data_IF_460063530442
#
_entry.id   IF_460063530442
#
_cell.length_a   1.000
_cell.length_b   1.000
_cell.length_c   1.000
_cell.angle_alpha   90.00
_cell.angle_beta   90.00
_cell.angle_gamma   90.00
#
_symmetry.space_group_name_H-M   'P 1'
#
loop_
_entity.id
_entity.type
_entity.pdbx_description
1 polymer ?
#
# COMPACT_ATOMS: atom_id res chain seq x y z
N UNK A 1 -15.18 5.89 -0.43
CA UNK A 1 -14.73 6.24 0.63
C UNK A 1 -15.43 7.72 1.33
N UNK A 2 -16.68 7.27 2.20
CA UNK A 2 -17.23 8.39 3.11
C UNK A 2 -16.51 8.45 4.45
N UNK A 3 -15.29 7.93 4.98
CA UNK A 3 -14.47 8.02 6.14
C UNK A 3 -13.12 8.22 5.99
N UNK A 4 -12.97 8.03 4.74
CA UNK A 4 -11.08 8.24 4.26
C UNK A 4 -10.82 6.76 4.74
N UNK A 5 -9.61 6.76 3.80
CA UNK A 5 -8.79 5.40 4.11
C UNK A 5 -8.47 5.01 5.69
N UNK A 6 -7.81 5.82 6.47
CA UNK A 6 -7.46 5.28 7.56
C UNK A 6 -8.78 4.86 8.63
N UNK A 7 -9.56 5.27 8.79
CA UNK A 7 -10.91 4.76 9.02
C UNK A 7 -11.40 3.76 8.46
N UNK A 8 -11.33 3.68 7.23
CA UNK A 8 -11.62 2.22 6.37
C UNK A 8 -10.83 0.79 6.84
N UNK A 9 -9.43 1.27 6.69
CA UNK A 9 -7.99 0.41 6.90
C UNK A 9 -8.23 0.10 8.50
N UNK A 10 -8.47 0.96 9.19
CA UNK A 10 -8.86 0.13 10.81
C UNK A 10 -9.96 -0.51 10.87
N UNK A 11 -11.39 -0.26 10.29
CA UNK A 11 -12.39 -1.34 10.30
C UNK A 11 -12.59 -2.60 9.48
N UNK A 12 -11.34 -2.50 8.14
CA UNK A 12 -10.99 -3.81 8.17
C UNK A 12 -10.32 -4.29 8.70
N UNK A 13 -9.16 -4.04 9.16
CA UNK A 13 -8.65 -4.78 10.23
C UNK A 13 -8.96 -5.07 11.24
N UNK A 14 -9.81 -4.39 11.86
CA UNK A 14 -10.70 -4.81 13.29
C UNK A 14 -11.60 -6.37 13.01
N UNK A 15 -11.57 -5.86 11.43
CA UNK A 15 -13.02 -7.44 11.12
C UNK A 15 -12.50 -8.58 10.88
N UNK A 16 -11.18 -8.12 9.84
CA UNK A 16 -10.30 -9.52 8.91
C UNK A 16 -9.49 -9.88 9.55
N UNK A 17 -8.89 -9.41 10.48
CA UNK A 17 -7.41 -9.48 11.05
C UNK A 17 -6.61 -8.64 10.60
N UNK A 18 -5.03 -8.98 10.93
CA UNK A 18 -3.97 -7.65 10.69
C UNK A 18 -3.32 -7.75 9.13
N UNK A 19 -3.79 -8.86 8.23
CA UNK A 19 -3.16 -9.35 7.02
C UNK A 19 -4.36 -9.44 5.77
N UNK A 20 -4.84 -8.49 5.58
CA UNK A 20 -6.10 -8.46 4.29
C UNK A 20 -5.82 -8.49 2.92
N UNK A 21 -6.13 -9.21 1.68
CA UNK A 21 -6.13 -8.62 0.55
C UNK A 21 -7.37 -8.04 0.14
N UNK A 22 -7.57 -6.56 -0.75
CA UNK A 22 -8.54 -5.75 -0.70
C UNK A 22 -7.99 -5.17 -1.97
N UNK A 23 -9.13 -5.24 -2.89
CA UNK A 23 -9.30 -4.32 -4.40
C UNK A 23 -9.23 -2.61 -4.00
N UNK A 24 -7.74 -2.34 -4.45
CA UNK A 24 -8.26 -0.79 -5.04
C UNK A 24 -8.34 -0.50 -6.52
N UNK A 25 -9.67 -0.08 -6.63
CA UNK A 25 -10.26 -0.17 -7.99
C UNK A 25 -10.42 -1.98 -8.44
N UNK A 26 -9.55 -1.66 -9.71
CA UNK A 26 -9.09 -3.50 -10.28
C UNK A 26 -7.98 -3.88 -9.59
N UNK A 27 -7.27 -3.14 -9.35
CA UNK A 27 -5.59 -3.58 -9.08
C UNK A 27 -5.80 -4.51 -7.06
N UNK A 28 -5.47 -5.55 -7.11
CA UNK A 28 -5.15 -6.45 -6.24
C UNK A 28 -4.48 -6.07 -5.20
N UNK A 29 -4.76 -6.04 -3.54
CA UNK A 29 -3.16 -5.21 -2.99
C UNK A 29 -3.28 -6.14 -1.61
N UNK A 30 -2.15 -5.97 -1.12
CA UNK A 30 -2.36 -6.57 0.71
C UNK A 30 -2.37 -5.71 1.46
N UNK A 31 -3.45 -5.15 2.25
CA UNK A 31 -3.34 -4.47 3.50
C UNK A 31 -2.30 -5.01 4.71
N UNK A 32 -1.17 -4.09 5.42
CA UNK A 32 -0.25 -5.02 6.54
C UNK A 32 -0.22 -4.38 7.41
N UNK A 33 -0.90 -5.21 8.64
CA UNK A 33 -0.89 -3.89 10.08
C UNK A 33 -0.69 -4.54 10.84
N UNK A 34 -0.02 -5.88 11.05
CA UNK A 34 1.20 -6.61 11.76
C UNK A 34 2.77 -6.15 11.62
N UNK A 35 3.23 -5.64 12.95
CA UNK A 35 4.56 -5.32 13.37
C UNK A 35 5.28 -6.03 12.72
N UNK A 36 5.18 -7.50 13.02
CA UNK A 36 6.56 -8.45 12.55
C UNK A 36 6.85 -8.38 11.47
N UNK A 37 5.36 -8.29 10.66
CA UNK A 37 5.95 -8.79 9.01
C UNK A 37 6.02 -7.34 8.58
N UNK A 38 5.97 -5.71 8.90
CA UNK A 38 6.26 -4.67 8.47
C UNK A 38 7.97 -4.47 8.51
N UNK A 39 7.83 -4.89 9.95
CA UNK A 39 9.72 -4.86 10.11
C UNK A 39 10.20 -6.27 8.99
N UNK A 40 9.84 -7.34 8.74
CA UNK A 40 10.24 -7.70 7.79
C UNK A 40 10.38 -7.11 6.07
N UNK A 41 8.93 -6.13 5.90
CA UNK A 41 8.68 -5.46 4.55
C UNK A 41 9.43 -4.23 4.56
N UNK A 42 9.92 -3.67 5.30
CA UNK A 42 10.22 -2.21 5.89
C UNK A 42 11.79 -2.09 6.17
N UNK A 43 12.16 -3.20 6.51
CA UNK A 43 13.61 -3.19 7.00
C UNK A 43 14.13 -3.97 6.52
N UNK A 44 13.94 -5.64 6.69
CA UNK A 44 15.03 -6.65 6.18
C UNK A 44 14.73 -6.83 5.09
N UNK A 45 13.74 -6.87 4.20
CA UNK A 45 13.62 -7.26 3.06
C UNK A 45 13.17 -6.24 2.08
N UNK A 46 13.82 -4.84 2.58
CA UNK A 46 13.17 -3.22 2.05
C UNK A 46 13.86 -3.37 0.80
N UNK A 47 14.74 -3.82 0.45
CA UNK A 47 15.68 -4.26 -0.79
C UNK A 47 14.45 -4.86 -2.16
N UNK A 48 13.85 -5.42 -1.41
CA UNK A 48 13.02 -6.90 -2.29
C UNK A 48 11.87 -5.47 -2.84
N UNK A 49 11.43 -4.73 -2.06
CA UNK A 49 10.13 -3.75 -2.15
C UNK A 49 10.30 -2.66 -2.08
N UNK A 50 11.28 -2.11 -3.82
CA UNK A 50 11.83 -0.79 -3.65
C UNK A 50 10.62 -0.43 -4.81
N UNK A 51 9.76 -1.05 -5.36
CA UNK A 51 8.79 -0.15 -6.77
C UNK A 51 7.58 0.88 -5.34
N UNK A 52 7.98 1.85 -5.97
CA UNK A 52 6.90 3.03 -5.40
C UNK A 52 5.32 2.63 -6.26
N UNK A 53 4.55 3.14 -4.97
CA UNK A 53 2.83 2.90 -5.73
C UNK A 53 2.71 3.68 -6.49
N UNK A 54 2.05 3.54 -8.01
CA UNK A 54 1.29 4.76 -8.68
C UNK A 54 -0.23 4.26 -8.93
N UNK A 55 -1.02 5.24 -8.81
CA UNK A 55 -2.29 5.62 -8.44
C UNK A 55 -2.35 5.72 -10.09
N UNK A 56 -3.13 4.86 -11.07
CA UNK A 56 -3.69 4.60 -12.48
C UNK A 56 -4.45 6.07 -12.37
N UNK A 57 -4.26 6.67 -13.56
CA UNK A 57 -4.60 7.83 -13.70
C UNK A 57 -4.71 9.48 -12.64
N UNK A 58 -4.11 9.22 -11.80
CA UNK A 58 -3.48 10.13 -10.69
C UNK A 58 -2.02 10.75 -11.18
N UNK A 59 -1.13 10.21 -12.18
CA UNK A 59 -0.11 10.56 -12.82
C UNK A 59 0.25 12.10 -13.16
N UNK A 60 -1.03 12.74 -13.64
CA UNK A 60 -0.85 14.04 -14.17
C UNK A 60 0.73 14.59 -14.56
N UNK A 61 0.82 15.85 -14.00
CA UNK A 61 2.29 16.44 -14.20
C UNK A 61 3.18 16.07 -12.80
N UNK A 62 3.09 14.49 -12.71
CA UNK A 62 3.80 13.72 -11.64
C UNK A 62 4.09 12.43 -11.94
N UNK A 63 4.26 12.50 -13.54
CA UNK A 63 4.13 11.30 -13.91
C UNK A 63 6.06 10.84 -14.15
N UNK A 64 6.53 11.90 -13.42
CA UNK A 64 8.61 11.63 -13.25
C UNK A 64 8.88 12.06 -11.48
N UNK A 65 7.67 12.12 -10.62
CA UNK A 65 7.94 12.35 -9.57
C UNK A 65 8.41 11.59 -8.49
N UNK A 66 9.05 11.67 -7.49
CA UNK A 66 9.86 11.08 -6.90
C UNK A 66 9.20 10.15 -6.56
N UNK A 67 8.05 10.18 -6.00
CA UNK A 67 6.74 9.15 -5.27
C UNK A 67 6.12 8.33 -6.27
N UNK A 68 6.90 8.42 -7.62
CA UNK A 68 6.58 7.41 -8.26
C UNK A 68 7.39 6.81 -9.55
N UNK A 69 8.92 6.59 -8.80
CA UNK A 69 10.10 5.97 -9.19
C UNK A 69 9.99 4.59 -8.98
N UNK A 70 10.43 4.09 -9.57
CA UNK A 70 10.18 2.50 -9.78
C UNK A 70 12.00 2.05 -9.65
N UNK A 71 12.04 0.93 -8.65
CA UNK A 71 13.48 0.63 -8.41
C UNK A 71 13.84 -0.04 -9.86
N UNK A 72 15.15 -0.44 -10.14
CA UNK A 72 15.47 -1.49 -10.93
C UNK A 72 16.08 -2.95 -10.24
#
# INVERSE_FOLDING_TARGET
MRRGMYKNDMALVKKYGKIIGVNEGTTPVILLSDPDILRNVLIKDSHVFINRRTIEGAVGPLEHGLTVLKGE
#
